data_IF_287785683307
#
_entry.id   IF_287785683307
#
_cell.length_a   1.000
_cell.length_b   1.000
_cell.length_c   1.000
_cell.angle_alpha   90.00
_cell.angle_beta   90.00
_cell.angle_gamma   90.00
#
_symmetry.space_group_name_H-M   'P 1'
#
loop_
_entity.id
_entity.type
_entity.pdbx_description
1 polymer ?
#
# COMPACT_ATOMS: atom_id res chain seq x y z
N UNK A 1 -48.09 27.57 -4.95
CA UNK A 1 -47.96 27.31 -3.59
C UNK A 1 -46.70 26.80 -3.09
N UNK A 2 -46.55 27.18 -1.81
CA UNK A 2 -47.05 26.45 -0.80
C UNK A 2 -46.57 25.18 -0.28
N UNK A 3 -46.36 24.54 0.35
CA UNK A 3 -46.02 24.98 2.03
C UNK A 3 -44.61 24.61 2.32
N UNK A 4 -44.40 24.92 3.65
CA UNK A 4 -42.70 24.71 4.11
C UNK A 4 -43.28 24.15 5.20
N UNK A 5 -42.17 23.05 5.87
CA UNK A 5 -41.60 22.74 7.25
C UNK A 5 -40.18 22.01 6.99
N UNK A 6 -39.51 21.81 7.62
CA UNK A 6 -38.92 22.82 8.57
C UNK A 6 -38.92 21.72 9.82
N UNK A 7 -37.18 21.70 10.29
CA UNK A 7 -36.89 21.36 11.95
C UNK A 7 -36.69 20.01 12.14
N UNK A 8 -35.21 20.04 13.19
CA UNK A 8 -34.70 19.96 14.41
C UNK A 8 -34.69 18.10 14.27
N UNK A 9 -33.16 17.81 14.75
CA UNK A 9 -32.74 17.19 15.87
C UNK A 9 -32.97 17.14 17.20
N UNK A 10 -33.14 15.75 17.43
CA UNK A 10 -33.01 15.26 18.94
C UNK A 10 -31.90 13.89 18.94
N UNK A 11 -31.34 14.07 19.88
CA UNK A 11 -29.85 12.78 20.12
C UNK A 11 -30.91 12.08 20.94
N UNK A 12 -30.26 10.35 21.00
CA UNK A 12 -30.37 9.42 21.78
C UNK A 12 -29.47 8.50 21.80
N UNK A 13 -28.62 8.54 23.01
CA UNK A 13 -27.36 7.66 23.72
C UNK A 13 -28.20 6.13 24.42
N UNK A 14 -28.29 4.93 23.83
CA UNK A 14 -28.45 4.06 24.69
C UNK A 14 -27.98 2.63 24.27
N UNK A 15 -27.79 1.72 25.13
CA UNK A 15 -26.77 0.80 25.26
C UNK A 15 -27.46 -0.68 25.47
N UNK A 16 -27.49 -1.89 25.18
CA UNK A 16 -27.33 -3.44 25.15
C UNK A 16 -26.51 -3.66 24.20
N UNK A 17 -25.46 -5.05 25.24
CA UNK A 17 -25.28 -4.90 26.05
C UNK A 17 -25.63 -6.92 25.28
N UNK A 18 -24.23 -7.81 25.00
CA UNK A 18 -24.14 -9.53 25.32
C UNK A 18 -25.12 -10.33 25.01
N UNK A 19 -24.70 -11.46 23.89
CA UNK A 19 -24.89 -12.83 24.69
C UNK A 19 -23.25 -13.57 24.44
N UNK A 20 -23.05 -13.79 24.96
CA UNK A 20 -21.93 -14.84 24.56
C UNK A 20 -22.34 -16.63 25.41
N UNK A 21 -22.43 -17.53 24.68
CA UNK A 21 -22.61 -18.63 25.19
C UNK A 21 -21.73 -19.66 24.56
N UNK A 22 -21.47 -20.19 25.43
CA UNK A 22 -20.03 -21.19 25.62
C UNK A 22 -20.43 -22.54 25.56
N UNK A 23 -20.08 -23.36 24.78
CA UNK A 23 -20.84 -25.18 24.33
C UNK A 23 -19.24 -25.71 24.84
N UNK A 24 -18.99 -26.01 25.76
CA UNK A 24 -17.87 -27.46 25.74
C UNK A 24 -18.16 -28.94 25.14
N UNK A 25 -17.24 -29.27 24.40
CA UNK A 25 -17.79 -31.06 24.36
C UNK A 25 -18.01 -31.60 25.38
N UNK A 26 -18.22 -32.75 24.40
CA UNK A 26 -18.77 -33.99 25.54
C UNK A 26 -18.15 -35.47 25.22
N UNK A 27 -17.87 -36.16 25.86
CA UNK A 27 -17.07 -37.55 25.41
C UNK A 27 -17.16 -38.67 25.57
N UNK A 28 -17.65 -39.80 24.58
CA UNK A 28 -17.67 -41.41 24.97
C UNK A 28 -17.75 -41.42 23.86
N UNK A 29 -16.62 -42.50 23.09
CA UNK A 29 -16.35 -44.09 23.27
C UNK A 29 -17.01 -44.91 22.90
N UNK A 30 -17.09 -45.85 22.50
CA UNK A 30 -15.39 -46.82 21.72
C UNK A 30 -15.57 -47.63 20.62
N UNK A 31 -14.46 -48.16 20.15
CA UNK A 31 -14.68 -49.47 19.57
C UNK A 31 -13.17 -50.23 19.57
N UNK A 32 -12.85 -51.13 19.57
CA UNK A 32 -11.70 -52.31 19.71
C UNK A 32 -11.20 -52.35 18.53
N UNK A 33 -10.26 -53.13 17.75
CA UNK A 33 -9.17 -53.14 18.10
C UNK A 33 -8.48 -54.25 17.18
N UNK A 34 -6.93 -54.30 17.32
CA UNK A 34 -6.11 -55.23 17.19
C UNK A 34 -4.22 -55.31 17.71
N UNK A 35 -4.17 -56.49 18.41
CA UNK A 35 -2.69 -56.44 18.20
C UNK A 35 -1.60 -56.67 17.42
N UNK A 36 -0.09 -56.77 17.06
CA UNK A 36 0.93 -56.99 18.42
C UNK A 36 2.15 -56.60 17.98
N UNK A 37 3.09 -56.08 18.36
CA UNK A 37 4.16 -56.62 18.84
C UNK A 37 5.20 -55.86 19.81
N UNK A 38 5.67 -55.83 20.47
CA UNK A 38 6.74 -55.98 21.17
C UNK A 38 7.79 -57.00 21.83
N UNK A 39 9.21 -56.90 22.04
CA UNK A 39 9.50 -57.60 23.32
C UNK A 39 11.33 -56.79 23.83
N UNK A 40 10.77 -56.33 25.29
CA UNK A 40 11.68 -55.77 26.44
C UNK A 40 13.19 -55.43 25.63
N UNK A 41 14.37 -54.88 26.63
CA UNK A 41 14.25 -54.78 28.28
C UNK A 41 15.43 -53.84 28.59
N UNK A 42 15.60 -53.54 30.08
CA UNK A 42 14.94 -53.72 31.18
C UNK A 42 14.17 -52.42 32.01
N UNK A 43 14.41 -52.82 33.56
CA UNK A 43 13.58 -51.55 34.19
C UNK A 43 14.58 -51.65 35.70
N UNK A 44 14.70 -50.20 36.56
CA UNK A 44 15.07 -50.49 37.70
C UNK A 44 16.09 -50.49 38.55
N UNK A 45 16.10 -50.16 39.61
CA UNK A 45 16.21 -49.23 40.68
C UNK A 45 17.41 -48.54 41.33
N UNK A 46 17.21 -47.44 41.87
CA UNK A 46 17.22 -47.69 43.73
C UNK A 46 17.44 -46.18 44.40
N UNK A 47 17.31 -46.05 45.38
CA UNK A 47 17.36 -44.70 46.27
C UNK A 47 18.26 -44.51 46.83
N UNK A 48 19.31 -43.32 47.39
CA UNK A 48 19.30 -42.82 48.90
C UNK A 48 19.13 -41.67 49.40
N UNK A 49 18.86 -41.54 50.74
CA UNK A 49 18.26 -41.07 51.75
C UNK A 49 19.11 -39.96 52.46
N UNK A 50 18.38 -38.98 52.63
CA UNK A 50 18.86 -38.13 54.38
C UNK A 50 20.00 -37.29 54.23
N UNK A 51 20.75 -36.47 54.31
CA UNK A 51 20.00 -35.41 55.36
C UNK A 51 20.72 -33.95 55.56
N UNK A 52 20.33 -32.88 54.95
CA UNK A 52 20.70 -31.76 55.38
C UNK A 52 19.70 -30.85 55.80
N UNK A 53 19.58 -30.07 57.15
CA UNK A 53 18.92 -29.18 57.51
C UNK A 53 20.26 -28.05 57.72
N UNK A 54 19.11 -26.83 57.09
CA UNK A 54 18.62 -26.01 57.76
C UNK A 54 18.32 -24.23 57.18
N UNK A 55 17.00 -23.65 57.31
CA UNK A 55 17.21 -22.26 57.05
C UNK A 55 16.37 -22.26 55.61
N UNK A 56 14.88 -21.86 55.56
CA UNK A 56 14.66 -21.12 54.35
C UNK A 56 14.54 -19.90 55.14
N UNK A 57 15.07 -18.47 54.67
CA UNK A 57 14.46 -17.41 54.05
C UNK A 57 12.82 -17.12 53.65
N UNK A 58 12.38 -16.90 54.41
CA UNK A 58 10.87 -16.61 54.16
C UNK A 58 10.96 -15.41 53.28
N UNK A 59 10.88 -15.23 51.74
CA UNK A 59 10.65 -13.92 51.55
C UNK A 59 9.11 -13.53 51.06
N UNK A 60 9.07 -12.84 51.86
CA UNK A 60 7.61 -11.84 51.77
C UNK A 60 7.40 -11.14 50.09
N UNK A 61 6.18 -11.64 50.01
CA UNK A 61 5.46 -11.00 48.75
C UNK A 61 5.69 -9.24 49.07
N UNK A 62 6.67 -8.65 48.56
CA UNK A 62 6.24 -6.84 48.19
C UNK A 62 5.42 -6.99 46.91
N UNK A 63 4.04 -6.55 47.83
CA UNK A 63 3.24 -5.51 46.16
C UNK A 63 3.55 -4.29 45.89
N UNK A 64 3.93 -4.59 44.60
CA UNK A 64 4.26 -3.16 43.86
C UNK A 64 3.67 -2.25 43.61
N UNK A 65 4.70 -1.15 45.08
CA UNK A 65 3.94 -0.09 44.67
C UNK A 65 3.83 0.91 43.15
N UNK A 66 2.88 1.42 43.20
CA UNK A 66 2.95 2.84 42.45
C UNK A 66 4.20 3.39 42.19
N UNK A 67 4.87 3.35 40.95
CA UNK A 67 6.13 4.17 41.01
C UNK A 67 5.39 5.30 40.98
N UNK A 68 5.27 6.46 41.45
CA UNK A 68 5.18 7.81 41.67
C UNK A 68 6.50 8.99 40.46
N UNK A 69 5.80 9.27 39.73
CA UNK A 69 6.38 10.35 38.63
C UNK A 69 7.72 10.48 39.15
N UNK A 70 8.79 10.35 38.22
CA UNK A 70 9.94 10.91 38.60
C UNK A 70 10.15 12.79 38.74
N UNK A 71 10.05 13.16 40.28
CA UNK A 71 9.59 14.84 39.95
C UNK A 71 10.94 15.92 39.18
N UNK A 72 9.91 16.29 38.38
CA UNK A 72 10.41 16.88 37.34
C UNK A 72 10.63 16.87 35.46
N UNK A 73 9.59 15.63 35.69
CA UNK A 73 8.99 15.37 34.55
C UNK A 73 7.63 15.71 34.10
N UNK A 74 7.54 16.49 33.22
CA UNK A 74 5.75 15.96 32.43
C UNK A 74 5.07 14.87 32.47
N UNK A 75 4.12 14.99 33.01
CA UNK A 75 3.01 14.00 32.93
C UNK A 75 2.74 13.45 31.46
N UNK A 76 1.83 12.54 31.45
CA UNK A 76 1.35 11.83 30.21
C UNK A 76 0.40 13.31 29.71
N UNK A 77 -0.33 13.68 30.25
CA UNK A 77 -1.65 14.41 30.32
C UNK A 77 -1.02 15.66 29.63
N UNK A 78 -0.15 16.56 30.17
CA UNK A 78 0.79 17.12 29.50
C UNK A 78 1.27 17.53 28.29
N UNK A 79 2.22 16.62 28.35
CA UNK A 79 2.80 15.97 27.27
C UNK A 79 2.02 15.49 26.06
N UNK A 80 0.59 15.03 26.52
CA UNK A 80 -0.51 14.94 25.23
C UNK A 80 -1.02 16.56 24.57
N UNK A 81 -1.20 17.02 26.09
CA UNK A 81 -1.69 18.64 25.80
C UNK A 81 -0.54 19.38 25.23
N UNK A 82 0.63 19.58 25.68
CA UNK A 82 2.26 19.86 24.32
C UNK A 82 1.68 19.88 23.39
N UNK A 83 1.18 18.04 22.81
CA UNK A 83 0.79 17.79 21.11
C UNK A 83 -0.26 18.58 20.66
N UNK A 84 -1.18 18.24 21.48
CA UNK A 84 -2.36 19.50 20.99
C UNK A 84 -2.01 20.42 20.21
N UNK A 85 -1.49 21.30 20.79
CA UNK A 85 -0.73 22.55 20.53
C UNK A 85 -0.15 22.93 19.46
N UNK A 86 1.02 21.51 19.67
CA UNK A 86 2.15 21.40 18.60
C UNK A 86 1.54 21.64 16.97
N UNK A 87 2.45 22.61 16.69
CA UNK A 87 2.33 23.08 15.36
C UNK A 87 4.18 23.27 14.87
N UNK A 88 4.54 22.24 13.64
CA UNK A 88 5.62 22.12 13.19
C UNK A 88 6.07 23.52 12.81
N UNK A 89 7.15 24.10 13.03
CA UNK A 89 7.94 25.06 12.24
C UNK A 89 8.18 25.46 10.72
N UNK A 90 7.51 25.99 10.24
CA UNK A 90 7.61 26.51 8.86
C UNK A 90 9.01 26.70 8.11
N UNK A 91 10.08 26.75 8.72
CA UNK A 91 10.94 27.64 8.26
C UNK A 91 11.95 26.92 8.33
N UNK A 92 13.78 27.26 8.85
CA UNK A 92 14.84 26.29 8.90
C UNK A 92 14.34 25.65 10.33
N UNK A 93 13.80 26.01 10.96
CA UNK A 93 13.79 25.13 12.51
C UNK A 93 12.37 24.14 12.07
N UNK A 94 12.05 23.64 11.23
CA UNK A 94 11.24 22.38 11.08
C UNK A 94 11.86 21.00 11.66
N UNK A 95 13.31 20.76 10.92
CA UNK A 95 13.54 19.40 11.73
C UNK A 95 14.33 19.47 13.34
N UNK A 96 14.15 20.31 13.68
CA UNK A 96 14.25 20.64 15.09
C UNK A 96 12.76 20.51 15.84
N UNK A 97 11.82 21.40 14.92
CA UNK A 97 10.21 21.02 16.10
C UNK A 97 9.79 19.36 15.40
N UNK A 98 10.11 19.14 14.89
CA UNK A 98 10.02 17.40 14.51
C UNK A 98 10.59 16.45 15.22
N UNK A 99 12.01 16.97 15.68
CA UNK A 99 12.69 16.39 16.89
C UNK A 99 12.42 16.18 17.71
N UNK A 100 11.80 17.68 18.38
CA UNK A 100 10.63 17.45 19.72
C UNK A 100 9.08 16.66 19.64
N UNK A 101 8.88 16.64 18.57
CA UNK A 101 7.83 15.85 17.92
C UNK A 101 8.27 14.88 18.22
N UNK A 102 8.96 14.18 17.90
CA UNK A 102 9.40 12.62 18.34
C UNK A 102 10.09 12.65 19.84
N UNK A 103 10.74 13.23 20.38
CA UNK A 103 10.70 13.22 21.62
C UNK A 103 9.61 13.71 22.82
N UNK A 104 8.71 13.74 22.24
CA UNK A 104 7.40 14.00 23.30
C UNK A 104 6.69 12.64 22.99
N UNK A 105 6.83 11.43 21.86
CA UNK A 105 6.37 10.32 21.62
C UNK A 105 7.28 9.48 22.41
N UNK A 106 8.24 9.25 22.12
CA UNK A 106 9.21 8.55 22.86
C UNK A 106 9.26 8.58 24.78
N UNK A 107 9.00 9.90 24.97
CA UNK A 107 8.67 10.16 26.57
C UNK A 107 7.13 9.53 26.94
N UNK A 108 6.44 9.36 26.06
CA UNK A 108 5.16 8.45 26.77
C UNK A 108 5.63 7.06 26.44
N UNK A 109 6.55 6.62 25.43
CA UNK A 109 7.15 5.46 25.55
C UNK A 109 8.06 5.02 27.01
N UNK A 110 8.65 5.87 27.17
CA UNK A 110 9.66 5.58 28.79
C UNK A 110 9.06 5.50 30.04
N UNK A 111 7.14 6.15 29.59
CA UNK A 111 6.52 5.84 30.96
C UNK A 111 5.71 4.88 30.77
N UNK A 112 5.91 3.83 29.71
CA UNK A 112 5.28 2.25 29.64
C UNK A 112 3.70 2.46 29.81
N UNK A 113 3.47 1.47 30.64
CA UNK A 113 1.70 1.51 30.99
C UNK A 113 1.08 3.04 31.70
N UNK A 114 1.96 3.85 32.59
CA UNK A 114 1.14 4.74 33.29
C UNK A 114 0.77 5.81 32.20
N UNK A 115 1.51 5.93 31.16
CA UNK A 115 1.07 6.71 30.03
C UNK A 115 -0.66 6.49 29.23
N UNK A 116 -1.15 4.84 29.36
CA UNK A 116 -2.42 4.92 28.78
C UNK A 116 -3.53 4.91 29.14
N UNK A 117 -3.50 5.26 30.38
CA UNK A 117 -5.09 6.06 30.99
C UNK A 117 -5.41 7.73 30.02
N UNK A 118 -4.32 8.64 29.85
CA UNK A 118 -4.28 9.67 29.68
C UNK A 118 -4.61 9.57 27.90
N UNK A 119 -3.67 8.26 26.77
CA UNK A 119 -3.79 7.82 26.02
C UNK A 119 -5.18 7.56 25.34
N UNK A 120 -6.03 6.38 26.35
CA UNK A 120 -7.17 6.39 26.54
C UNK A 120 -7.93 7.52 26.28
N UNK A 121 -8.07 7.91 27.63
CA UNK A 121 -8.68 9.71 27.43
C UNK A 121 -8.62 10.42 26.16
N UNK A 122 -7.66 10.90 25.66
CA UNK A 122 -7.36 11.24 24.35
C UNK A 122 -8.16 10.94 23.69
N UNK A 123 -8.25 9.01 23.20
CA UNK A 123 -8.43 8.89 22.13
C UNK A 123 -9.62 8.56 21.81
N UNK A 124 -10.53 8.58 23.63
CA UNK A 124 -12.04 8.38 23.40
C UNK A 124 -12.41 9.70 23.19
N UNK A 125 -12.04 10.62 22.95
CA UNK A 125 -12.38 12.45 22.61
C UNK A 125 -12.81 12.15 20.83
N UNK A 126 -12.07 11.46 20.23
CA UNK A 126 -12.30 11.06 18.76
C UNK A 126 -11.70 12.26 17.77
N UNK A 127 -10.91 12.94 18.57
CA UNK A 127 -10.53 14.21 18.25
C UNK A 127 -9.26 14.16 17.40
N UNK A 128 -8.43 14.77 16.13
CA UNK A 128 -7.37 14.69 16.02
C UNK A 128 -6.62 15.84 15.71
N UNK A 129 -4.98 16.03 15.36
CA UNK A 129 -4.30 16.94 15.32
C UNK A 129 -3.36 16.23 14.16
N UNK A 130 -3.54 17.09 12.48
CA UNK A 130 -3.06 16.83 11.78
C UNK A 130 -1.05 17.94 11.78
N UNK A 131 -0.16 17.00 11.99
CA UNK A 131 1.32 17.56 12.02
C UNK A 131 2.11 17.71 11.10
N UNK A 132 1.50 16.85 10.15
CA UNK A 132 2.65 16.96 8.35
C UNK A 132 1.27 17.80 7.80
N UNK A 133 1.36 18.97 7.54
CA UNK A 133 1.00 19.76 6.89
C UNK A 133 1.51 20.10 5.63
N UNK A 134 1.09 20.17 4.69
CA UNK A 134 1.83 20.24 3.40
C UNK A 134 2.27 21.51 3.16
N UNK A 135 3.42 21.73 2.38
CA UNK A 135 4.58 22.65 2.05
C UNK A 135 3.33 23.35 1.03
N UNK A 136 2.70 24.37 1.15
CA UNK A 136 2.11 25.63 0.10
C UNK A 136 2.87 25.82 -0.68
N UNK A 137 2.54 25.95 -1.70
CA UNK A 137 3.34 26.47 -3.04
C UNK A 137 4.02 25.04 -4.10
N UNK A 138 2.98 23.65 -3.90
CA UNK A 138 3.18 22.71 -4.74
C UNK A 138 2.11 23.11 -5.78
N UNK A 139 1.10 23.83 -6.00
CA UNK A 139 0.35 23.64 -7.14
C UNK A 139 0.44 24.79 -7.85
N UNK A 140 0.87 24.43 -9.41
CA UNK A 140 0.42 25.47 -10.69
C UNK A 140 1.61 26.51 -11.10
N UNK A 141 3.38 25.33 -11.33
CA UNK A 141 3.81 26.46 -12.59
C UNK A 141 4.42 25.29 -12.69
N UNK A 142 3.80 25.00 -14.41
CA UNK A 142 4.00 24.15 -15.47
C UNK A 142 5.16 24.66 -16.13
N UNK A 143 6.23 25.12 -15.79
CA UNK A 143 7.06 26.05 -16.45
C UNK A 143 8.93 25.41 -16.42
N UNK A 144 8.96 24.31 -15.28
CA UNK A 144 10.36 23.88 -14.57
C UNK A 144 10.17 22.58 -14.47
N UNK A 145 9.77 21.50 -15.51
CA UNK A 145 10.31 20.24 -15.42
C UNK A 145 11.67 19.90 -15.71
N UNK A 146 12.81 20.69 -14.98
CA UNK A 146 13.65 20.13 -15.50
C UNK A 146 14.31 19.06 -15.12
N UNK A 147 14.03 17.75 -15.99
CA UNK A 147 14.90 16.44 -16.22
C UNK A 147 14.78 15.64 -14.72
N UNK A 148 13.85 15.17 -14.88
CA UNK A 148 13.45 13.70 -13.36
C UNK A 148 12.43 12.73 -13.94
N UNK A 149 12.45 11.84 -15.12
CA UNK A 149 11.37 10.84 -15.60
C UNK A 149 10.76 9.79 -14.41
N UNK A 150 10.49 10.64 -13.25
CA UNK A 150 9.39 9.53 -12.18
C UNK A 150 8.10 10.24 -12.00
N UNK A 151 7.21 11.52 -12.13
CA UNK A 151 6.13 12.09 -12.21
C UNK A 151 5.72 11.34 -13.29
N UNK A 152 6.11 11.04 -14.57
CA UNK A 152 5.24 10.27 -15.34
C UNK A 152 4.81 8.75 -14.98
N UNK A 153 5.92 7.63 -14.55
CA UNK A 153 6.06 6.95 -14.31
C UNK A 153 5.09 6.22 -13.02
N UNK A 154 4.83 6.72 -12.19
CA UNK A 154 4.19 7.22 -10.83
C UNK A 154 2.55 7.23 -11.28
N UNK A 155 2.23 8.52 -12.34
CA UNK A 155 1.24 7.95 -12.96
C UNK A 155 0.46 6.86 -14.00
N UNK A 156 1.60 6.60 -14.47
CA UNK A 156 1.28 5.37 -15.64
C UNK A 156 1.12 4.12 -14.30
N UNK A 157 2.06 3.82 -13.44
CA UNK A 157 1.73 3.03 -12.53
C UNK A 157 -0.19 2.81 -11.74
N UNK A 158 -0.21 4.03 -11.45
CA UNK A 158 -1.72 4.00 -10.87
C UNK A 158 -2.80 3.94 -11.51
N UNK A 159 -2.24 4.34 -13.22
CA UNK A 159 -3.24 3.82 -13.95
C UNK A 159 -3.62 2.27 -14.67
N UNK A 160 -2.39 1.59 -14.41
CA UNK A 160 -2.34 -0.01 -14.17
C UNK A 160 -2.51 -0.79 -13.07
N UNK A 161 -3.55 -0.20 -12.50
CA UNK A 161 -3.45 -0.82 -11.21
C UNK A 161 -2.60 -0.78 -10.02
N UNK A 162 -1.39 -0.27 -9.88
CA UNK A 162 -1.01 -0.03 -9.19
C UNK A 162 -0.91 0.49 -7.38
N UNK A 163 -1.95 0.55 -7.38
CA UNK A 163 -3.24 1.15 -5.56
C UNK A 163 -2.94 0.38 -4.69
N UNK A 164 -2.88 -1.30 -5.19
CA UNK A 164 -3.15 -2.18 -3.98
C UNK A 164 -2.05 -2.31 -2.86
N UNK A 165 -0.99 -1.47 -2.78
CA UNK A 165 -0.23 -1.73 -1.51
C UNK A 165 -0.60 0.06 -0.71
N UNK A 166 -1.15 -1.30 0.72
CA UNK A 166 -1.19 -0.26 1.98
C UNK A 166 -0.11 0.69 1.90
N UNK A 167 -1.02 1.86 2.88
CA UNK A 167 -0.16 3.26 2.68
C UNK A 167 1.53 2.44 3.79
N UNK A 168 2.53 3.31 4.20
CA UNK A 168 3.58 2.85 4.61
C UNK A 168 3.30 3.99 6.27
N UNK A 169 2.53 2.73 7.29
CA UNK A 169 1.83 3.24 8.59
C UNK A 169 3.44 3.57 9.67
N UNK A 170 4.49 2.72 9.29
CA UNK A 170 5.50 2.88 10.25
C UNK A 170 5.97 3.87 9.64
N UNK A 171 6.58 5.24 10.28
CA UNK A 171 7.29 6.21 9.76
C UNK A 171 7.53 7.13 11.29
N UNK A 172 8.86 7.89 10.84
CA UNK A 172 9.89 8.47 11.60
C UNK A 172 9.08 9.70 12.40
N UNK A 173 8.35 9.83 11.51
CA UNK A 173 7.37 11.28 12.17
C UNK A 173 6.05 10.68 12.19
N UNK A 174 4.66 11.00 12.82
CA UNK A 174 3.75 10.29 13.04
C UNK A 174 2.89 11.43 11.98
N UNK A 175 1.80 11.21 11.34
CA UNK A 175 1.27 12.32 10.21
C UNK A 175 -0.22 13.09 11.36
N UNK A 176 -0.37 12.33 12.51
CA UNK A 176 -1.18 13.21 13.23
C UNK A 176 -0.72 12.81 14.77
N UNK A 177 -1.67 13.65 15.50
CA UNK A 177 -1.12 12.74 17.22
C UNK A 177 -1.95 11.35 17.40
N UNK A 178 -3.53 10.96 16.85
CA UNK A 178 -4.36 9.75 17.22
C UNK A 178 -3.14 8.70 16.30
N UNK A 179 -2.68 8.98 15.06
CA UNK A 179 -1.43 7.55 14.67
C UNK A 179 -0.29 7.85 15.56
N UNK A 180 -0.10 8.64 15.92
CA UNK A 180 1.58 8.52 17.11
C UNK A 180 1.02 8.16 18.38
N UNK A 181 0.02 7.93 18.77
CA UNK A 181 -0.63 7.49 20.24
C UNK A 181 -0.95 6.39 19.96
N UNK A 182 -1.16 5.66 18.55
CA UNK A 182 -1.80 4.12 18.26
C UNK A 182 -0.31 3.21 18.48
N UNK A 183 1.01 4.26 17.98
CA UNK A 183 1.97 3.51 18.40
C UNK A 183 2.53 3.75 19.18
N UNK A 184 2.72 4.28 20.12
CA UNK A 184 2.64 4.21 21.39
C UNK A 184 2.12 3.37 22.30
N UNK A 185 1.16 2.93 22.29
CA UNK A 185 -0.06 1.99 22.65
C UNK A 185 0.54 0.78 22.41
N UNK A 186 1.04 0.61 21.06
CA UNK A 186 1.45 -0.60 20.45
C UNK A 186 3.09 -1.10 20.76
N UNK A 187 4.11 0.00 21.44
CA UNK A 187 5.00 -0.48 21.89
C UNK A 187 5.36 -0.10 23.15
N UNK A 188 4.37 0.15 24.09
CA UNK A 188 3.91 -0.17 25.85
C UNK A 188 3.23 -1.69 25.47
N UNK A 189 2.45 -1.92 24.89
CA UNK A 189 1.63 -2.91 24.82
C UNK A 189 1.14 -3.57 25.78
N UNK A 190 0.75 -4.82 26.10
CA UNK A 190 0.18 -5.55 26.71
C UNK A 190 -1.75 -5.48 26.77
N UNK A 191 -2.47 -5.97 27.43
CA UNK A 191 -3.59 -6.43 26.94
C UNK A 191 -4.65 -5.21 27.65
N UNK A 192 -4.16 -4.14 28.62
CA UNK A 192 -4.54 -2.95 28.13
C UNK A 192 -4.87 -1.98 27.15
N UNK A 193 -2.96 -1.74 26.47
CA UNK A 193 -3.13 -1.21 25.58
C UNK A 193 -3.92 -2.17 24.06
N UNK A 194 -3.82 -3.24 23.74
CA UNK A 194 -4.71 -3.71 23.11
C UNK A 194 -6.45 -3.61 23.12
N UNK A 195 -6.50 -3.49 24.96
CA UNK A 195 -8.35 -3.00 24.76
C UNK A 195 -8.53 -1.76 24.35
N UNK A 196 -7.42 -0.82 24.56
CA UNK A 196 -7.49 0.51 23.96
C UNK A 196 -7.34 0.72 22.42
N UNK A 197 -6.85 -0.45 21.86
CA UNK A 197 -6.69 0.18 20.34
C UNK A 197 -7.87 -0.66 19.81
N UNK A 198 -8.47 -1.76 20.27
CA UNK A 198 -9.79 -2.65 19.81
C UNK A 198 -10.43 -1.53 20.18
N UNK A 199 -10.87 -0.96 21.36
CA UNK A 199 -11.80 0.06 21.83
C UNK A 199 -12.05 1.22 20.33
N UNK A 200 -11.12 1.87 20.12
CA UNK A 200 -10.76 2.67 18.95
C UNK A 200 -11.20 2.36 17.73
N UNK A 201 -10.88 1.06 17.38
CA UNK A 201 -11.12 0.82 16.03
C UNK A 201 -12.96 0.18 15.77
N UNK A 202 -13.46 0.18 17.25
CA UNK A 202 -15.26 0.42 17.06
C UNK A 202 -15.73 1.63 17.18
N UNK A 203 -14.96 2.72 16.84
CA UNK A 203 -15.56 3.88 17.18
C UNK A 203 -15.13 5.16 15.59
N UNK A 204 -14.02 4.26 15.23
CA UNK A 204 -13.05 5.91 14.36
C UNK A 204 -13.88 5.61 12.97
N UNK A 205 -14.04 6.75 12.43
CA UNK A 205 -14.88 6.95 11.39
C UNK A 205 -13.89 7.15 10.43
N UNK A 206 -12.29 6.94 10.45
CA UNK A 206 -11.36 7.10 9.44
C UNK A 206 -10.62 5.98 8.81
N UNK A 207 -10.82 5.77 7.64
CA UNK A 207 -10.32 4.69 6.93
C UNK A 207 -8.40 4.66 7.35
N UNK A 208 -7.69 5.61 7.28
CA UNK A 208 -6.38 5.18 7.54
C UNK A 208 -6.34 5.08 9.39
N UNK A 209 -7.02 5.30 9.90
CA UNK A 209 -7.12 4.62 11.36
C UNK A 209 -7.42 3.35 11.42
N UNK A 210 -8.85 2.82 10.59
CA UNK A 210 -8.78 1.32 10.29
C UNK A 210 -7.43 0.88 9.87
N UNK A 211 -7.16 1.09 8.69
CA UNK A 211 -5.85 0.30 8.18
C UNK A 211 -4.42 0.49 9.08
N UNK A 212 -4.23 1.40 9.90
CA UNK A 212 -3.22 1.80 10.68
C UNK A 212 -3.49 0.43 12.32
N UNK A 213 -4.73 0.78 13.00
CA UNK A 213 -5.37 -0.10 13.84
C UNK A 213 -5.53 -1.60 13.18
N UNK A 214 -5.86 -1.90 11.87
CA UNK A 214 -5.17 -3.34 11.31
C UNK A 214 -3.92 -3.83 11.33
N UNK A 215 -2.93 -3.22 11.51
CA UNK A 215 -1.44 -3.65 11.37
C UNK A 215 -1.50 -3.59 12.56
N UNK A 216 -1.22 -2.81 14.05
CA UNK A 216 -1.14 -3.08 15.01
C UNK A 216 -1.79 -3.81 15.84
N UNK A 217 -3.20 -4.31 15.43
CA UNK A 217 -3.67 -5.63 16.30
C UNK A 217 -3.29 -6.63 15.73
N UNK A 218 -3.10 -6.58 14.69
CA UNK A 218 -2.71 -8.23 14.25
C UNK A 218 -1.14 -8.26 14.37
N UNK A 219 -0.09 -7.22 14.71
CA UNK A 219 1.02 -7.34 15.00
C UNK A 219 0.54 -8.19 16.66
N UNK A 220 0.08 -7.25 17.44
CA UNK A 220 0.21 -7.84 18.61
C UNK A 220 -0.71 -8.89 19.45
N UNK A 221 -2.08 -8.97 18.67
CA UNK A 221 -2.90 -10.40 18.69
C UNK A 221 -3.56 -10.74 17.29
N UNK A 222 -2.28 -11.52 16.66
CA UNK A 222 -2.38 -11.97 15.35
C UNK A 222 -4.03 -12.54 15.16
N UNK A 223 -4.38 -12.13 14.07
CA UNK A 223 -6.04 -12.69 13.73
C UNK A 223 -6.80 -12.13 14.46
N UNK A 224 -6.36 -11.84 16.00
CA UNK A 224 -7.56 -11.82 17.05
C UNK A 224 -9.15 -10.70 16.52
N UNK A 225 -8.31 -9.50 15.92
CA UNK A 225 -9.55 -8.65 15.30
C UNK A 225 -9.58 -8.50 14.09
N UNK A 226 -9.48 -9.73 13.42
CA UNK A 226 -9.65 -9.99 11.59
C UNK A 226 -11.25 -9.36 11.58
N UNK A 227 -12.35 -9.80 12.32
CA UNK A 227 -13.49 -9.66 11.36
C UNK A 227 -14.26 -8.13 12.12
N UNK A 228 -13.94 -7.94 13.21
CA UNK A 228 -13.64 -6.49 13.22
C UNK A 228 -13.08 -5.10 12.49
N UNK A 229 -11.84 -5.60 12.10
CA UNK A 229 -11.19 -4.45 11.27
C UNK A 229 -12.17 -4.86 10.10
N UNK A 230 -12.78 -6.04 9.42
CA UNK A 230 -13.69 -6.36 8.39
C UNK A 230 -14.69 -5.26 8.47
N UNK A 231 -15.25 -5.23 9.04
CA UNK A 231 -16.62 -4.94 10.27
C UNK A 231 -16.74 -3.06 9.43
N UNK A 232 -15.48 -2.29 10.24
CA UNK A 232 -15.28 -1.27 10.24
C UNK A 232 -14.57 -0.76 9.05
N UNK A 233 -14.13 -1.19 8.24
CA UNK A 233 -13.52 -1.46 6.57
C UNK A 233 -14.66 -1.39 5.56
N UNK A 234 -15.94 -1.89 5.60
CA UNK A 234 -16.94 -2.30 5.01
C UNK A 234 -18.31 -1.21 4.84
N UNK A 235 -18.29 -1.19 6.28
CA UNK A 235 -19.10 0.19 7.17
C UNK A 235 -18.63 1.56 6.15
N UNK A 236 -16.96 1.69 6.39
CA UNK A 236 -16.55 2.94 5.88
C UNK A 236 -16.92 3.47 4.12
N UNK A 237 -16.40 1.78 3.77
CA UNK A 237 -16.94 2.15 2.49
C UNK A 237 -18.47 1.99 1.56
N UNK A 238 -19.33 1.98 2.75
CA UNK A 238 -20.49 1.91 2.33
C UNK A 238 -21.09 3.21 2.46
N UNK A 239 -20.81 3.78 3.91
CA UNK A 239 -21.31 4.77 4.62
C UNK A 239 -20.21 5.98 4.86
N UNK A 240 -19.54 6.54 3.80
CA UNK A 240 -18.49 7.15 4.34
C UNK A 240 -18.89 8.17 4.58
N UNK A 241 -17.70 8.82 5.74
CA UNK A 241 -17.80 10.61 6.12
C UNK A 241 -18.16 11.87 5.17
N UNK A 242 -19.29 12.63 5.32
CA UNK A 242 -19.10 14.13 5.25
C UNK A 242 -18.01 14.43 4.45
N UNK A 243 -17.71 14.88 3.54
CA UNK A 243 -16.40 15.30 2.84
C UNK A 243 -16.11 16.85 3.18
N UNK A 244 -17.30 17.60 4.15
CA UNK A 244 -16.89 18.95 4.31
C UNK A 244 -15.25 18.65 5.85
N UNK A 245 -14.30 19.29 5.07
CA UNK A 245 -13.27 19.25 5.69
C UNK A 245 -12.40 18.20 5.80
N UNK A 246 -12.50 16.87 4.84
CA UNK A 246 -12.07 15.78 4.78
C UNK A 246 -10.56 16.38 4.33
N UNK A 247 -9.79 16.08 4.73
CA UNK A 247 -7.76 15.70 4.93
C UNK A 247 -7.26 14.91 4.15
N UNK A 248 -6.19 15.03 3.66
CA UNK A 248 -5.15 13.98 2.23
C UNK A 248 -5.49 12.24 3.27
N UNK A 249 -5.28 12.69 4.85
CA UNK A 249 -5.64 11.25 5.03
C UNK A 249 -6.43 10.54 5.25
N UNK A 250 -7.92 11.65 4.79
CA UNK A 250 -8.89 10.97 4.80
C UNK A 250 -9.41 10.10 3.39
N UNK A 251 -8.79 11.06 2.20
CA UNK A 251 -8.67 10.42 0.55
C UNK A 251 -7.83 9.40 0.86
N UNK A 252 -7.18 9.35 1.40
CA UNK A 252 -5.45 8.18 1.14
C UNK A 252 -6.68 6.89 1.78
N UNK A 253 -7.22 7.11 2.86
CA UNK A 253 -7.62 6.18 3.77
C UNK A 253 -8.98 5.13 2.84
N UNK A 254 -9.82 6.07 2.41
CA UNK A 254 -10.90 5.56 1.72
C UNK A 254 -10.17 4.23 0.58
N UNK A 255 -9.43 4.53 -0.31
CA UNK A 255 -8.83 3.85 -1.36
C UNK A 255 -7.42 2.72 -0.79
N UNK A 256 -7.21 2.81 0.54
CA UNK A 256 -6.41 1.97 1.73
C UNK A 256 -7.29 0.78 2.00
N UNK A 257 -8.52 1.30 2.50
CA UNK A 257 -9.81 0.04 2.48
C UNK A 257 -9.97 -0.79 1.98
N UNK A 258 -10.10 -0.43 0.11
CA UNK A 258 -10.34 -1.70 -0.44
C UNK A 258 -8.97 -2.52 -0.42
N UNK A 259 -7.89 -2.00 -0.15
CA UNK A 259 -6.47 -2.85 -0.42
C UNK A 259 -6.31 -3.52 1.05
N UNK A 260 -7.26 -3.59 2.05
CA UNK A 260 -7.16 -3.64 3.11
C UNK A 260 -8.31 -4.98 3.20
N UNK A 261 -9.27 -4.97 2.57
CA UNK A 261 -10.40 -6.28 2.31
C UNK A 261 -9.35 -7.06 1.37
N UNK A 262 -8.56 -6.76 -0.03
CA UNK A 262 -7.76 -7.41 -0.58
C UNK A 262 -6.78 -8.04 0.26
N UNK A 263 -6.00 -7.49 1.12
CA UNK A 263 -5.26 -8.03 2.41
C UNK A 263 -5.75 -9.26 2.57
N UNK A 264 -6.83 -9.01 3.50
CA UNK A 264 -7.10 -10.34 4.05
C UNK A 264 -8.22 -11.21 3.11
N UNK A 265 -8.18 -11.23 2.18
CA UNK A 265 -9.04 -12.15 0.98
C UNK A 265 -10.81 -11.91 1.18
N UNK A 266 -11.34 -10.76 1.60
CA UNK A 266 -12.47 -10.69 2.14
C UNK A 266 -13.81 -10.37 0.74
N UNK A 267 -13.71 -11.63 0.28
CA UNK A 267 -15.15 -12.08 -0.73
C UNK A 267 -16.68 -11.33 -0.06
N UNK A 268 -16.76 -10.83 1.00
CA UNK A 268 -18.12 -10.30 1.34
C UNK A 268 -18.54 -9.03 0.85
N UNK A 269 -17.69 -8.14 0.33
CA UNK A 269 -17.82 -6.88 -0.27
C UNK A 269 -17.85 -6.91 -1.57
N UNK A 270 -17.54 -7.80 -2.59
CA UNK A 270 -17.65 -8.14 -3.92
C UNK A 270 -18.92 -7.64 -4.77
N UNK A 271 -19.99 -7.91 -4.57
CA UNK A 271 -21.34 -6.99 -4.71
C UNK A 271 -21.28 -5.86 -4.94
N UNK A 272 -21.14 -4.83 -3.49
CA UNK A 272 -20.40 -3.57 -3.21
C UNK A 272 -19.68 -2.98 -4.04
N UNK A 273 -18.61 -3.43 -3.85
CA UNK A 273 -17.23 -3.21 -4.64
C UNK A 273 -17.57 -2.82 -5.90
N UNK A 274 -18.30 -4.11 -7.14
CA UNK A 274 -19.23 -3.84 -8.25
C UNK A 274 -20.33 -3.02 -8.26
N UNK A 275 -20.72 -2.13 -7.44
CA UNK A 275 -21.74 -1.13 -7.76
C UNK A 275 -20.94 0.18 -7.87
N UNK A 276 -19.77 -0.12 -7.05
CA UNK A 276 -18.64 0.91 -6.49
C UNK A 276 -17.76 1.39 -7.93
N UNK A 277 -17.78 0.05 -8.90
CA UNK A 277 -16.35 0.28 -10.05
C UNK A 277 -17.05 0.79 -11.31
N UNK A 278 -17.58 1.81 -11.17
CA UNK A 278 -17.87 2.49 -12.38
C UNK A 278 -18.77 3.86 -11.71
N UNK A 279 -18.18 4.49 -11.86
CA UNK A 279 -18.17 6.33 -11.46
C UNK A 279 -19.30 6.58 -12.25
N UNK A 280 -20.26 8.06 -11.71
CA UNK A 280 -21.32 8.35 -12.58
C UNK A 280 -21.05 9.37 -13.56
N UNK A 281 -19.44 9.56 -13.92
CA UNK A 281 -18.77 10.26 -14.76
C UNK A 281 -18.51 9.02 -15.87
N UNK A 282 -18.36 7.97 -15.51
CA UNK A 282 -17.91 7.17 -16.63
C UNK A 282 -16.22 6.70 -16.24
N UNK A 283 -15.81 7.09 -14.87
CA UNK A 283 -14.39 6.86 -14.69
C UNK A 283 -14.57 5.36 -14.07
N UNK A 284 -13.66 4.85 -14.11
CA UNK A 284 -13.46 3.25 -12.97
C UNK A 284 -12.57 3.55 -11.76
N UNK A 285 -13.28 3.21 -10.89
CA UNK A 285 -12.65 2.99 -9.39
C UNK A 285 -11.33 1.89 -9.67
N UNK A 286 -10.72 2.29 -9.38
CA UNK A 286 -8.91 1.47 -9.50
C UNK A 286 -9.19 0.86 -8.21
N UNK A 287 -9.66 1.33 -6.86
CA UNK A 287 -9.28 0.88 -5.45
C UNK A 287 -10.36 -0.52 -5.65
N UNK A 288 -11.81 -0.06 -6.33
CA UNK A 288 -12.57 -1.15 -6.32
C UNK A 288 -12.12 -1.76 -7.30
N UNK A 289 -11.75 -1.96 -8.03
CA UNK A 289 -10.99 -2.51 -9.40
C UNK A 289 -10.16 -3.66 -8.99
N UNK A 290 -8.81 -3.12 -7.96
CA UNK A 290 -8.36 -3.55 -7.62
C UNK A 290 -8.55 -4.69 -6.67
N UNK A 291 -9.28 -4.27 -5.78
CA UNK A 291 -9.52 -5.24 -4.76
C UNK A 291 -10.59 -6.42 -5.03
N UNK A 292 -11.31 -6.26 -6.22
CA UNK A 292 -12.31 -7.40 -7.03
C UNK A 292 -11.40 -7.92 -7.90
N UNK A 293 -10.30 -7.77 -8.35
CA UNK A 293 -9.06 -8.69 -9.28
C UNK A 293 -8.10 -9.11 -8.04
N UNK A 294 -7.43 -9.27 -6.92
CA UNK A 294 -7.00 -9.54 -6.26
C UNK A 294 -7.87 -10.41 -5.27
N UNK A 295 -8.75 -10.78 -4.54
CA UNK A 295 -9.62 -11.38 -4.40
C UNK A 295 -10.45 -12.34 -4.77
N UNK A 296 -10.97 -11.72 -6.31
CA UNK A 296 -11.80 -12.65 -7.21
C UNK A 296 -10.56 -13.68 -8.28
N UNK A 297 -9.95 -13.03 -8.19
CA UNK A 297 -8.40 -13.54 -9.24
C UNK A 297 -9.11 -13.53 -10.71
N UNK A 298 -9.02 -14.94 -11.65
CA UNK A 298 -9.98 -15.52 -12.88
C UNK A 298 -11.16 -15.32 -12.64
N UNK A 299 -12.25 -15.51 -11.39
CA UNK A 299 -13.72 -15.29 -11.21
C UNK A 299 -14.09 -13.90 -11.33
N UNK A 300 -13.36 -12.62 -11.44
CA UNK A 300 -13.33 -11.17 -12.30
C UNK A 300 -13.16 -11.43 -13.57
N UNK A 301 -12.96 -11.85 -14.34
CA UNK A 301 -13.16 -11.95 -16.00
C UNK A 301 -14.45 -11.47 -16.33
N UNK A 302 -15.61 -12.33 -16.17
CA UNK A 302 -16.60 -11.71 -16.76
C UNK A 302 -16.88 -10.34 -15.99
N UNK A 303 -17.26 -10.39 -15.09
CA UNK A 303 -16.92 -8.64 -14.62
C UNK A 303 -16.48 -7.65 -15.07
N UNK A 304 -14.71 -7.95 -15.86
CA UNK A 304 -13.86 -7.23 -16.19
C UNK A 304 -14.61 -6.65 -17.49
N UNK A 305 -15.00 -7.90 -18.29
CA UNK A 305 -15.72 -7.99 -19.78
C UNK A 305 -16.76 -7.01 -19.81
N UNK A 306 -17.68 -7.30 -19.14
CA UNK A 306 -19.06 -6.87 -18.52
C UNK A 306 -18.14 -5.21 -18.91
N UNK A 307 -17.52 -4.23 -18.01
CA UNK A 307 -17.38 -3.01 -17.44
C UNK A 307 -16.37 -2.93 -18.81
N UNK A 308 -15.43 -3.34 -19.52
CA UNK A 308 -14.91 -3.37 -20.76
C UNK A 308 -16.14 -2.91 -21.87
N UNK A 309 -16.95 -3.65 -21.97
CA UNK A 309 -18.25 -3.69 -23.17
C UNK A 309 -19.10 -2.60 -23.15
N UNK A 310 -18.94 -1.91 -21.43
CA UNK A 310 -19.98 -0.77 -20.62
C UNK A 310 -19.92 0.55 -21.91
N UNK A 311 -20.72 1.02 -22.28
CA UNK A 311 -20.66 2.03 -23.69
C UNK A 311 -20.77 3.79 -22.28
N UNK A 312 -20.87 3.30 -21.11
CA UNK A 312 -20.81 4.84 -20.37
C UNK A 312 -19.43 5.25 -20.15
N UNK A 313 -18.39 4.17 -20.43
CA UNK A 313 -16.75 4.80 -20.30
C UNK A 313 -16.39 4.96 -22.07
N UNK A 314 -17.00 6.39 -22.38
CA UNK A 314 -16.23 6.59 -23.38
C UNK A 314 -15.06 6.73 -23.65
N UNK A 315 -14.28 6.73 -22.93
CA UNK A 315 -13.03 6.92 -23.12
C UNK A 315 -11.74 5.70 -22.87
N UNK A 316 -11.07 5.40 -23.95
CA UNK A 316 -10.51 4.31 -24.27
C UNK A 316 -9.16 4.23 -23.18
N UNK A 317 -8.65 5.31 -22.91
CA UNK A 317 -7.68 5.42 -21.64
C UNK A 317 -8.26 4.40 -20.21
N UNK A 318 -9.99 4.88 -19.99
CA UNK A 318 -10.38 4.92 -18.55
C UNK A 318 -11.01 3.48 -18.82
N UNK A 319 -11.00 2.57 -19.94
CA UNK A 319 -10.90 1.12 -19.93
C UNK A 319 -9.64 0.36 -19.59
N UNK A 320 -8.75 0.99 -19.72
CA UNK A 320 -7.18 0.51 -19.80
C UNK A 320 -6.47 0.04 -18.41
N UNK A 321 -7.51 0.48 -17.23
CA UNK A 321 -7.03 -0.26 -16.03
C UNK A 321 -7.85 -1.67 -15.81
N UNK A 322 -9.17 -1.82 -16.39
CA UNK A 322 -10.03 -3.17 -16.60
C UNK A 322 -9.04 -4.16 -17.52
N UNK A 323 -9.11 -3.49 -18.68
CA UNK A 323 -8.07 -4.85 -19.62
C UNK A 323 -6.68 -5.20 -18.99
N UNK A 324 -6.08 -4.11 -18.29
CA UNK A 324 -4.44 -4.19 -17.71
C UNK A 324 -4.22 -5.92 -16.61
N UNK A 325 -5.93 -6.02 -15.83
CA UNK A 325 -6.05 -6.79 -14.97
C UNK A 325 -6.36 -8.00 -15.99
N UNK A 326 -7.33 -8.13 -16.65
CA UNK A 326 -7.22 -9.10 -17.76
C UNK A 326 -6.32 -9.46 -18.40
N UNK A 327 -5.07 -8.85 -18.74
CA UNK A 327 -3.92 -9.42 -19.64
C UNK A 327 -3.75 -10.58 -18.97
N UNK A 328 -3.36 -10.57 -17.86
CA UNK A 328 -2.75 -11.88 -17.28
C UNK A 328 -2.87 -13.12 -17.44
N UNK A 329 -4.34 -13.13 -17.89
CA UNK A 329 -5.54 -14.07 -18.40
C UNK A 329 -5.19 -14.92 -19.41
N UNK A 330 -4.58 -13.57 -20.38
CA UNK A 330 -4.49 -13.82 -21.97
C UNK A 330 -3.75 -15.21 -22.05
N UNK A 331 -4.57 -15.91 -23.29
CA UNK A 331 -3.95 -17.61 -23.44
C UNK A 331 -4.44 -18.46 -22.28
N UNK A 332 -5.02 -18.38 -21.62
CA UNK A 332 -5.82 -19.11 -20.27
C UNK A 332 -7.15 -19.02 -20.59
N UNK A 333 -7.83 -17.57 -20.60
CA UNK A 333 -9.45 -17.31 -20.58
C UNK A 333 -10.27 -16.62 -21.79
N UNK A 334 -11.12 -17.24 -22.24
CA UNK A 334 -11.11 -16.85 -23.65
C UNK A 334 -11.80 -14.95 -23.36
N UNK A 335 -12.51 -14.42 -22.54
CA UNK A 335 -12.86 -12.88 -22.44
C UNK A 335 -11.37 -12.34 -22.13
N UNK A 336 -9.98 -12.60 -21.29
CA UNK A 336 -9.30 -12.00 -21.80
C UNK A 336 -8.42 -12.01 -23.44
N UNK A 337 -8.61 -13.09 -24.12
CA UNK A 337 -8.41 -13.00 -25.34
C UNK A 337 -8.77 -12.26 -26.49
N UNK A 338 -10.46 -12.43 -26.04
CA UNK A 338 -11.61 -11.26 -26.70
C UNK A 338 -10.91 -10.33 -26.32
N UNK A 339 -10.46 -9.43 -24.99
CA UNK A 339 -10.26 -8.01 -24.81
C UNK A 339 -8.71 -7.42 -25.33
N UNK A 340 -8.00 -8.96 -25.24
CA UNK A 340 -6.57 -8.75 -25.91
C UNK A 340 -6.97 -8.24 -27.58
N UNK A 341 -7.85 -9.39 -28.29
CA UNK A 341 -7.70 -8.95 -29.37
C UNK A 341 -8.38 -7.70 -30.18
N UNK A 342 -9.54 -7.07 -29.25
CA UNK A 342 -10.24 -5.98 -29.57
C UNK A 342 -9.09 -4.85 -29.75
N UNK A 343 -8.34 -4.88 -28.17
CA UNK A 343 -7.79 -3.85 -28.19
C UNK A 343 -6.29 -3.57 -29.33
N UNK A 344 -5.59 -4.71 -29.45
CA UNK A 344 -4.90 -4.91 -30.52
C UNK A 344 -5.30 -4.44 -31.92
N UNK A 345 -6.62 -4.76 -32.32
CA UNK A 345 -7.18 -4.70 -33.55
C UNK A 345 -7.75 -2.77 -33.60
N UNK A 346 -8.21 -2.63 -32.69
CA UNK A 346 -8.63 -0.93 -32.82
C UNK A 346 -7.25 0.23 -33.36
N UNK A 347 -7.39 0.38 -34.05
CA UNK A 347 -6.05 1.44 -34.85
C UNK A 347 -6.11 2.87 -33.95
N UNK A 348 -7.29 2.69 -33.25
CA UNK A 348 -7.60 4.20 -32.32
C UNK A 348 -6.45 3.94 -30.95
N UNK A 349 -6.56 2.87 -30.42
CA UNK A 349 -5.94 2.12 -29.19
C UNK A 349 -4.41 2.87 -29.48
N UNK A 350 -3.94 3.77 -28.94
CA UNK A 350 -2.55 4.10 -29.04
C UNK A 350 -1.69 2.88 -27.70
N UNK A 351 -2.20 2.11 -26.89
CA UNK A 351 -1.68 1.39 -26.52
C UNK A 351 -1.63 -0.42 -26.84
N UNK A 352 -1.86 -0.42 -28.27
CA UNK A 352 -1.65 -1.71 -28.79
C UNK A 352 -0.39 -2.36 -28.45
N UNK A 353 0.67 -1.46 -28.65
CA UNK A 353 1.97 -2.50 -28.68
C UNK A 353 1.96 -2.49 -27.02
N UNK A 354 1.68 -2.00 -26.02
CA UNK A 354 1.94 -2.19 -24.46
C UNK A 354 0.85 -4.01 -24.00
N UNK A 355 -0.51 -3.84 -25.12
CA UNK A 355 -0.96 -5.23 -24.60
C UNK A 355 -0.38 -6.62 -25.71
N UNK A 356 0.58 -6.18 -26.43
CA UNK A 356 0.78 -7.23 -27.28
C UNK A 356 2.13 -7.82 -26.63
N UNK A 357 3.04 -7.00 -25.87
CA UNK A 357 3.97 -6.69 -24.88
C UNK A 357 3.71 -7.48 -23.84
N UNK A 358 2.14 -7.80 -23.19
CA UNK A 358 1.74 -8.09 -22.09
C UNK A 358 2.22 -9.99 -22.28
N UNK A 359 1.71 -10.21 -23.61
CA UNK A 359 2.17 -11.76 -23.47
C UNK A 359 3.65 -12.41 -22.86
N UNK A 360 4.82 -11.70 -22.83
CA UNK A 360 5.51 -11.42 -22.43
C UNK A 360 5.84 -12.00 -20.87
N UNK A 361 4.84 -11.14 -20.26
CA UNK A 361 4.28 -11.06 -18.48
C UNK A 361 4.01 -12.33 -17.79
N UNK A 362 4.57 -12.45 -16.80
CA UNK A 362 4.60 -13.65 -15.94
C UNK A 362 6.12 -14.25 -16.12
N UNK A 363 6.76 -15.13 -14.93
CA UNK A 363 7.53 -15.42 -14.27
C UNK A 363 7.25 -16.94 -14.94
N UNK A 364 6.62 -17.98 -14.30
CA UNK A 364 6.37 -19.58 -14.46
C UNK A 364 5.62 -19.18 -15.31
N UNK A 365 5.65 -19.14 -16.71
CA UNK A 365 4.87 -19.44 -17.93
C UNK A 365 4.92 -20.65 -18.48
N UNK A 366 3.69 -21.35 -18.29
CA UNK A 366 3.22 -22.80 -18.41
C UNK A 366 3.58 -23.20 -20.13
N UNK A 367 4.28 -23.86 -20.31
CA UNK A 367 4.15 -24.51 -22.28
C UNK A 367 2.37 -24.38 -22.57
N UNK A 368 1.89 -24.66 -22.10
CA UNK A 368 0.12 -24.89 -22.15
C UNK A 368 -0.28 -23.26 -23.01
N UNK A 369 0.01 -22.42 -21.88
CA UNK A 369 -0.38 -20.94 -22.22
C UNK A 369 0.76 -20.06 -22.85
N UNK A 370 1.91 -20.25 -23.49
CA UNK A 370 2.42 -20.11 -24.35
C UNK A 370 2.74 -20.32 -25.45
N UNK A 371 2.24 -21.73 -25.62
CA UNK A 371 1.07 -22.23 -27.19
C UNK A 371 -0.04 -21.15 -27.34
N UNK A 372 -0.95 -21.16 -26.28
CA UNK A 372 -2.33 -20.56 -26.43
C UNK A 372 -2.06 -19.07 -27.12
N UNK A 373 -0.84 -18.35 -26.58
CA UNK A 373 -0.26 -16.97 -26.45
C UNK A 373 0.06 -16.79 -27.93
N UNK A 374 0.88 -18.10 -28.98
CA UNK A 374 1.72 -17.62 -29.80
C UNK A 374 0.17 -17.59 -30.68
N UNK A 375 -0.78 -18.70 -30.71
CA UNK A 375 -1.83 -18.96 -31.55
C UNK A 375 -2.91 -17.78 -31.63
N UNK A 376 -3.22 -17.14 -30.46
CA UNK A 376 -3.86 -16.09 -30.32
C UNK A 376 -3.01 -14.97 -30.69
N UNK A 377 -1.53 -14.76 -30.72
CA UNK A 377 -0.80 -13.24 -31.37
C UNK A 377 -0.75 -13.84 -32.77
N UNK A 378 -0.45 -15.32 -33.45
CA UNK A 378 -0.33 -15.21 -34.66
C UNK A 378 -1.68 -14.74 -35.33
N UNK A 379 -2.91 -15.12 -34.66
CA UNK A 379 -4.34 -14.66 -35.27
C UNK A 379 -4.92 -13.58 -35.68
N UNK A 380 -4.30 -12.70 -34.74
CA UNK A 380 -4.14 -11.60 -34.77
C UNK A 380 -3.48 -10.73 -35.50
N UNK A 381 -2.07 -11.32 -36.12
CA UNK A 381 -1.50 -10.55 -37.06
C UNK A 381 -1.79 -10.56 -38.19
N UNK A 382 -2.54 -11.87 -38.94
CA UNK A 382 -3.25 -11.90 -39.98
C UNK A 382 -4.27 -10.53 -40.32
N UNK A 383 -4.74 -10.00 -38.86
CA UNK A 383 -6.00 -8.42 -39.31
C UNK A 383 -5.35 -7.54 -39.44
N UNK A 384 -3.93 -7.25 -39.40
CA UNK A 384 -3.11 -6.09 -38.87
C UNK A 384 -2.46 -5.84 -40.18
N UNK A 385 -1.99 -4.43 -40.45
CA UNK A 385 -1.70 -4.72 -41.94
C UNK A 385 -0.14 -3.32 -42.02
N UNK A 386 0.01 -3.27 -40.82
CA UNK A 386 1.16 -2.65 -39.67
C UNK A 386 2.23 -3.23 -39.40
N UNK A 387 3.43 -2.40 -40.21
CA UNK A 387 4.70 -3.60 -40.38
C UNK A 387 5.35 -3.23 -38.99
N UNK A 388 4.92 -1.96 -38.54
CA UNK A 388 6.03 -1.82 -37.31
C UNK A 388 5.18 -2.81 -36.38
N UNK A 389 3.96 -3.19 -36.18
CA UNK A 389 3.16 -3.71 -35.08
C UNK A 389 2.93 -4.94 -35.46
N UNK A 390 3.39 -5.92 -36.52
CA UNK A 390 3.40 -7.31 -37.18
C UNK A 390 4.99 -7.29 -37.00
N UNK A 391 6.28 -6.81 -37.16
CA UNK A 391 7.41 -6.80 -36.28
C UNK A 391 7.78 -6.74 -34.74
N UNK A 392 6.81 -6.09 -34.23
CA UNK A 392 7.18 -6.33 -32.79
C UNK A 392 5.93 -7.56 -32.27
N UNK A 393 4.83 -7.93 -33.18
CA UNK A 393 4.30 -9.05 -32.72
C UNK A 393 5.81 -10.29 -33.20
N UNK A 394 6.17 -10.14 -34.14
CA UNK A 394 7.21 -11.67 -34.21
C UNK A 394 8.62 -11.17 -33.27
N UNK A 395 8.81 -10.13 -32.47
CA UNK A 395 9.40 -10.20 -31.43
C UNK A 395 8.94 -10.71 -30.29
N UNK A 396 7.62 -10.61 -29.85
CA UNK A 396 7.06 -11.26 -28.90
C UNK A 396 7.02 -12.80 -28.92
N UNK A 397 6.52 -13.15 -30.34
CA UNK A 397 6.68 -14.84 -30.25
C UNK A 397 8.28 -15.25 -30.31
N UNK A 398 9.03 -14.69 -30.69
CA UNK A 398 10.68 -14.88 -30.41
C UNK A 398 10.63 -15.09 -29.05
N UNK A 399 10.02 -14.40 -28.18
CA UNK A 399 10.48 -14.19 -26.80
C UNK A 399 9.45 -15.53 -25.65
N UNK A 400 8.48 -16.06 -26.79
CA UNK A 400 7.71 -16.73 -26.00
C UNK A 400 8.25 -18.36 -26.66
N UNK A 401 9.19 -18.57 -27.82
CA UNK A 401 9.71 -19.28 -28.04
C UNK A 401 11.06 -19.70 -27.51
N UNK A 402 11.67 -18.54 -27.13
CA UNK A 402 13.13 -18.89 -26.30
C UNK A 402 12.17 -18.83 -24.63
N UNK A 403 11.12 -19.22 -24.15
CA UNK A 403 10.33 -19.61 -23.09
C UNK A 403 10.64 -20.72 -22.93
N UNK A 404 9.86 -21.60 -24.10
CA UNK A 404 9.65 -23.02 -24.15
C UNK A 404 11.23 -23.55 -24.50
N UNK A 405 12.37 -23.03 -24.69
CA UNK A 405 13.88 -24.21 -24.24
C UNK A 405 13.89 -23.91 -23.32
N UNK A 406 14.40 -24.48 -22.45
CA UNK A 406 14.45 -24.91 -20.92
C UNK A 406 16.05 -25.20 -21.44
N UNK A 407 17.14 -24.87 -22.25
CA UNK A 407 18.66 -24.64 -22.36
C UNK A 407 18.65 -22.70 -22.70
N UNK A 408 17.75 -22.13 -23.17
CA UNK A 408 17.83 -20.88 -23.80
C UNK A 408 18.65 -20.06 -22.79
N UNK A 409 19.65 -18.89 -23.17
CA UNK A 409 20.92 -18.58 -22.34
C UNK A 409 20.28 -17.30 -21.85
N UNK A 410 20.29 -16.81 -20.81
CA UNK A 410 20.17 -15.87 -19.70
C UNK A 410 20.19 -14.71 -21.17
N UNK A 411 19.25 -13.67 -20.34
CA UNK A 411 19.17 -12.17 -21.56
C UNK A 411 20.62 -10.96 -20.97
N UNK A 412 21.72 -11.48 -21.77
CA UNK A 412 22.72 -10.18 -21.63
C UNK A 412 21.83 -9.05 -21.92
N UNK A 413 22.49 -7.81 -21.28
CA UNK A 413 22.11 -6.79 -21.67
C UNK A 413 20.92 -5.69 -21.00
N UNK A 414 19.76 -6.66 -19.90
CA UNK A 414 18.70 -6.30 -19.33
C UNK A 414 17.23 -7.07 -20.09
N UNK A 415 16.39 -6.43 -19.83
CA UNK A 415 15.09 -6.95 -20.02
C UNK A 415 14.54 -7.12 -21.23
N UNK A 416 13.58 -7.87 -21.55
CA UNK A 416 12.77 -8.03 -22.91
C UNK A 416 12.70 -6.30 -23.55
N UNK A 417 12.91 -5.95 -24.55
CA UNK A 417 12.58 -5.00 -25.82
C UNK A 417 11.59 -5.01 -26.68
N UNK A 418 10.52 -4.62 -26.80
CA UNK A 418 9.50 -5.20 -27.78
C UNK A 418 9.71 -4.25 -28.92
N UNK A 419 10.17 -3.38 -28.91
CA UNK A 419 10.67 -2.14 -29.65
C UNK A 419 12.15 -2.39 -30.91
N UNK A 420 12.85 -3.31 -30.07
CA UNK A 420 14.20 -3.55 -31.47
C UNK A 420 15.06 -2.57 -31.05
N UNK A 421 15.76 -2.46 -29.23
CA UNK A 421 16.96 -2.25 -29.72
C UNK A 421 17.89 -2.66 -28.70
N UNK A 422 19.37 -2.63 -29.11
CA UNK A 422 20.07 -3.70 -28.08
C UNK A 422 20.65 -2.79 -26.43
N UNK A 423 20.37 -3.31 -25.74
CA UNK A 423 20.56 -3.07 -24.31
C UNK A 423 21.98 -2.62 -24.68
N UNK A 424 21.96 -1.29 -24.29
CA UNK A 424 22.80 0.19 -24.11
C UNK A 424 23.71 -0.56 -22.58
N UNK A 425 24.84 -1.45 -22.96
CA UNK A 425 25.68 -2.03 -22.29
C UNK A 425 26.99 -1.21 -22.97
N UNK A 426 27.35 -0.10 -22.07
CA UNK A 426 28.50 0.66 -21.66
C UNK A 426 29.79 0.07 -21.91
N UNK A 427 29.96 -1.32 -22.66
CA UNK A 427 31.23 -1.90 -23.10
C UNK A 427 31.94 -0.81 -23.99
N UNK A 428 32.96 -0.53 -23.30
CA UNK A 428 34.22 0.34 -24.27
C UNK A 428 34.87 -0.57 -25.09
N UNK A 429 35.17 -0.57 -26.56
CA UNK A 429 35.56 -1.12 -27.75
C UNK A 429 36.96 -0.98 -27.39
N UNK A 430 37.96 -1.31 -26.58
CA UNK A 430 39.52 -1.52 -26.50
C UNK A 430 39.80 -2.16 -27.79
N UNK A 431 40.08 -1.58 -28.56
CA UNK A 431 40.73 -1.40 -29.96
C UNK A 431 42.23 -1.71 -29.77
N UNK A 432 42.94 -2.69 -30.06
CA UNK A 432 44.08 -3.32 -29.60
C UNK A 432 45.26 -2.58 -30.49
N UNK A 433 46.02 -1.86 -30.30
CA UNK A 433 46.82 -1.81 -30.73
C UNK A 433 47.61 -0.43 -31.54
N UNK A 434 48.39 0.65 -30.92
CA UNK A 434 48.28 2.08 -31.88
C UNK A 434 49.85 2.89 -30.71
N UNK A 435 50.82 2.37 -31.02
CA UNK A 435 51.62 3.10 -30.87
C UNK A 435 52.49 4.42 -29.96
N UNK A 436 52.70 4.36 -28.82
CA UNK A 436 53.41 5.70 -27.91
C UNK A 436 53.65 6.91 -28.46
N UNK A 437 53.22 8.14 -28.70
CA UNK A 437 54.09 9.53 -28.24
C UNK A 437 54.27 10.08 -27.14
N UNK A 438 55.19 10.09 -26.44
CA UNK A 438 55.47 10.93 -24.85
C UNK A 438 55.17 12.68 -25.08
N UNK A 439 54.99 13.19 -24.78
CA UNK A 439 55.56 13.60 -23.19
C UNK A 439 55.49 15.28 -22.82
N UNK A 440 54.90 15.65 -21.60
CA UNK A 440 55.24 16.98 -21.60
C UNK A 440 54.30 17.50 -20.55
N UNK A 441 54.80 17.99 -19.14
CA UNK A 441 54.37 18.96 -18.09
C UNK A 441 54.83 20.06 -17.88
N UNK A 442 54.70 20.95 -17.05
CA UNK A 442 53.55 21.07 -16.18
C UNK A 442 53.09 22.77 -16.44
N UNK A 443 51.95 23.52 -15.81
CA UNK A 443 51.88 24.12 -15.67
C UNK A 443 50.46 24.90 -14.25
N UNK A 444 50.70 25.58 -13.89
CA UNK A 444 49.29 26.01 -12.96
C UNK A 444 49.36 27.54 -12.67
N UNK A 445 48.27 28.25 -11.67
CA UNK A 445 47.62 28.66 -11.13
C UNK A 445 47.29 30.56 -11.91
N UNK A 446 46.37 31.09 -11.84
CA UNK A 446 46.43 32.70 -12.55
C UNK A 446 44.84 32.85 -12.96
N UNK A 447 44.37 33.62 -11.70
CA UNK A 447 42.50 33.92 -12.43
C UNK A 447 42.46 35.14 -11.41
N UNK A 448 41.47 35.79 -12.92
CA UNK A 448 40.47 36.93 -12.35
C UNK A 448 38.83 36.82 -12.64
N UNK A 449 38.56 37.86 -11.80
CA UNK A 449 37.19 38.12 -11.74
C UNK A 449 36.93 38.73 -13.42
N UNK A 450 35.58 39.00 -13.97
CA UNK A 450 34.90 39.65 -14.56
C UNK A 450 33.70 40.58 -14.28
N UNK A 451 33.34 41.83 -14.33
CA UNK A 451 32.34 42.70 -13.54
C UNK A 451 31.16 42.88 -14.24
N UNK A 452 29.99 42.79 -14.03
CA UNK A 452 28.53 42.99 -14.83
C UNK A 452 28.96 44.89 -14.49
N UNK A 453 28.05 44.93 -15.73
CA UNK A 453 27.83 46.79 -15.67
C UNK A 453 25.94 46.61 -16.19
N UNK A 454 25.42 47.51 -15.93
CA UNK A 454 24.15 47.92 -16.43
C UNK A 454 23.17 48.72 -16.37
N UNK A 455 22.10 48.92 -17.00
CA UNK A 455 21.66 50.48 -17.54
C UNK A 455 21.75 50.86 -18.91
N UNK A 456 20.45 51.08 -19.60
CA UNK A 456 19.66 51.81 -18.79
C UNK A 456 18.69 52.45 -20.09
N UNK A 457 17.13 52.37 -19.67
CA UNK A 457 16.09 52.94 -20.37
C UNK A 457 16.13 53.45 -21.75
N UNK A 458 15.19 52.62 -22.61
CA UNK A 458 14.69 53.46 -23.64
C UNK A 458 13.42 53.77 -24.14
N UNK A 459 12.32 54.24 -24.49
CA UNK A 459 11.36 53.87 -24.20
C UNK A 459 10.76 53.93 -25.46
N UNK A 460 9.59 53.01 -26.40
CA UNK A 460 8.98 53.40 -27.57
C UNK A 460 8.43 54.26 -28.30
N UNK A 461 8.91 55.34 -29.26
CA UNK A 461 8.02 55.79 -30.19
C UNK A 461 8.52 55.74 -31.44
N UNK A 462 7.83 55.32 -32.79
CA UNK A 462 6.39 54.75 -33.06
C UNK A 462 6.13 55.04 -34.36
N UNK A 463 5.65 54.84 -34.96
CA UNK A 463 4.62 55.51 -35.97
C UNK A 463 4.15 54.21 -36.81
N UNK A 464 3.25 54.15 -37.78
CA UNK A 464 2.48 54.08 -38.59
C UNK A 464 3.38 52.35 -39.43
N UNK A 465 1.93 52.04 -40.15
CA UNK A 465 0.80 52.61 -40.78
C UNK A 465 -0.42 51.03 -40.75
#
# INVERSE_FOLDING_TARGET
MKIILAMLIAAGVGSAATYFAVSKPESAKPSEARSAETPKTKAKPERSLLTAKSKSPRVEASEPKPVAPAAGGLSAAEIIEELIEFKPAADKSRNASLRRLVHRFESLNDMGPAALPAIKDFLAKNQDVEFLREREGGSGNEGDRGRGDRGGAQQWIAMLGGGGRLPETDSLYPASLRLGLFEVARQVGGTEAETILAGVLSQTARGIEVVHLARVLDEMAPGKYRDQILAAAKELLSSPPPAEGSSKLDEMGRNSLFSLLAKYQDKSFADKAQEMLVSTDGRVNNSALNYLTETLKEQSLPLLYKVYKDPSITNNLAKFPVVSAALNYVGQHPQADAMFKEMVLDEKNQGRWMVIGSLTRGEDLKPETIKARQQLLASVKTEIKDERMTGMMDRVNQELERRLDPNAPPREGGGFNIFGGRGGGGGSDTAPGGASGGSGQPGGKGGNRNPRSGGQKGSQKGNQN
#
